data_IF_524956975673
#
_entry.id   IF_524956975673
#
_cell.length_a   1.000
_cell.length_b   1.000
_cell.length_c   1.000
_cell.angle_alpha   90.00
_cell.angle_beta   90.00
_cell.angle_gamma   90.00
#
_symmetry.space_group_name_H-M   'P 1'
#
loop_
_entity.id
_entity.type
_entity.pdbx_description
1 polymer ?
#
# COMPACT_ATOMS: atom_id res chain seq x y z
N UNK A 1 -18.64 -6.45 -2.66
CA UNK A 1 -17.37 -7.49 -2.54
C UNK A 1 -16.30 -6.39 -2.19
N UNK A 2 -15.81 -6.34 -1.05
CA UNK A 2 -14.43 -5.79 -0.63
C UNK A 2 -13.27 -6.50 -0.90
N UNK A 3 -12.30 -5.34 -2.27
CA UNK A 3 -11.39 -5.95 -2.86
C UNK A 3 -10.10 -5.88 -1.82
N UNK A 4 -9.53 -7.67 -1.91
CA UNK A 4 -8.59 -7.32 -0.72
C UNK A 4 -7.37 -7.08 -1.92
N UNK A 5 -7.27 -5.72 -1.78
CA UNK A 5 -6.26 -4.66 -2.66
C UNK A 5 -4.59 -4.81 -1.97
N UNK A 6 -4.87 -4.86 -0.65
CA UNK A 6 -3.36 -5.08 -0.19
C UNK A 6 -2.10 -6.72 -0.91
N UNK A 7 -3.48 -7.90 -0.42
CA UNK A 7 -3.20 -9.01 -0.50
C UNK A 7 -2.59 -8.79 -2.21
N UNK A 8 -3.62 -8.68 -3.34
CA UNK A 8 -3.60 -8.94 -4.31
C UNK A 8 -2.08 -7.89 -4.66
N UNK A 9 -1.58 -6.69 -4.35
CA UNK A 9 -0.66 -6.23 -4.46
C UNK A 9 0.45 -6.68 -4.27
N UNK A 10 0.69 -7.60 -3.27
CA UNK A 10 1.69 -8.30 -2.81
C UNK A 10 2.22 -9.70 -3.51
N UNK A 11 0.75 -10.11 -3.92
CA UNK A 11 0.77 -11.33 -5.18
C UNK A 11 1.32 -10.92 -6.57
N UNK A 12 1.12 -9.77 -6.83
CA UNK A 12 1.05 -9.41 -8.02
C UNK A 12 3.05 -8.66 -8.37
N UNK A 13 2.96 -7.92 -6.97
CA UNK A 13 4.41 -7.47 -7.55
C UNK A 13 5.37 -8.09 -6.30
N UNK A 14 5.46 -8.99 -5.73
CA UNK A 14 6.50 -9.24 -4.87
C UNK A 14 6.79 -8.24 -3.31
N UNK A 15 6.14 -7.17 -3.44
CA UNK A 15 6.30 -6.05 -2.40
C UNK A 15 5.52 -6.80 -0.61
N UNK A 16 6.72 -6.17 0.16
CA UNK A 16 6.40 -6.69 1.30
C UNK A 16 6.12 -5.58 2.00
N UNK A 17 4.43 -5.37 2.71
CA UNK A 17 4.06 -4.60 3.31
C UNK A 17 4.00 -4.76 4.70
N UNK A 18 4.80 -3.55 6.02
CA UNK A 18 4.59 -3.76 7.26
C UNK A 18 4.01 -2.61 7.82
N UNK A 19 2.51 -3.15 8.63
CA UNK A 19 1.40 -2.27 8.70
C UNK A 19 1.84 -1.87 9.56
N UNK A 20 1.94 -0.22 9.79
CA UNK A 20 2.10 0.43 11.37
C UNK A 20 0.65 1.04 12.05
N UNK A 21 -0.10 1.31 11.36
CA UNK A 21 -1.66 1.86 11.99
C UNK A 21 -2.11 1.56 10.56
N UNK A 22 -3.45 0.70 11.12
CA UNK A 22 -4.81 0.50 10.23
C UNK A 22 -6.28 1.25 11.04
N UNK A 23 -6.65 2.03 10.41
CA UNK A 23 -7.71 2.26 11.00
C UNK A 23 -9.02 1.47 9.72
N UNK A 24 -10.00 0.71 10.10
CA UNK A 24 -11.02 0.88 8.76
C UNK A 24 -12.36 0.58 9.40
N UNK A 25 -13.02 1.17 8.45
CA UNK A 25 -14.74 1.32 9.24
C UNK A 25 -15.49 0.90 7.52
N UNK A 26 -17.15 0.40 8.09
CA UNK A 26 -17.48 0.15 6.94
C UNK A 26 -18.16 1.31 5.59
N UNK A 27 -17.67 2.33 5.78
CA UNK A 27 -17.59 3.47 5.18
C UNK A 27 -16.27 3.85 4.26
N UNK A 28 -14.89 3.46 4.73
CA UNK A 28 -13.41 3.35 4.70
C UNK A 28 -12.52 2.90 5.61
N UNK A 29 -11.50 3.23 4.78
CA UNK A 29 -10.22 3.28 5.77
C UNK A 29 -8.92 3.98 5.96
N UNK A 30 -8.00 4.49 6.41
CA UNK A 30 -6.38 4.51 6.08
C UNK A 30 -5.66 3.45 6.73
N UNK A 31 -4.76 3.27 6.14
CA UNK A 31 -3.39 2.50 6.45
C UNK A 31 -2.48 3.29 6.17
N UNK A 32 -1.60 3.45 7.14
CA UNK A 32 -0.03 3.78 7.36
C UNK A 32 0.86 2.61 7.63
N UNK A 33 1.64 2.12 6.70
CA UNK A 33 2.65 0.84 6.48
C UNK A 33 4.22 1.51 5.51
N UNK A 34 4.87 0.78 6.21
CA UNK A 34 6.19 0.69 5.29
C UNK A 34 6.19 -0.21 3.90
N UNK A 35 6.81 0.28 3.12
CA UNK A 35 7.01 -0.70 1.63
C UNK A 35 8.04 -1.49 1.53
N UNK A 36 8.32 -2.56 1.05
CA UNK A 36 9.72 -2.64 0.74
C UNK A 36 9.94 -3.90 -0.39
N UNK A 37 11.09 -3.81 -1.13
CA UNK A 37 10.50 -4.27 -2.82
C UNK A 37 12.03 -3.51 -3.24
N UNK A 38 12.02 -4.25 -4.17
CA UNK A 38 12.79 -3.69 -5.53
C UNK A 38 12.25 -2.47 -5.76
N UNK A 39 13.00 -1.43 -6.83
CA UNK A 39 12.78 -0.24 -6.59
C UNK A 39 11.42 -0.21 -8.25
N UNK A 40 11.90 -1.22 -8.17
CA UNK A 40 11.10 -1.30 -10.14
C UNK A 40 9.64 -2.28 -9.86
N UNK A 41 9.48 -2.90 -8.53
CA UNK A 41 8.18 -3.72 -8.33
C UNK A 41 7.76 -2.45 -6.94
N UNK A 42 8.31 -1.59 -6.23
CA UNK A 42 7.57 -0.14 -5.31
C UNK A 42 6.64 0.42 -6.29
N UNK A 43 7.43 0.69 -7.24
CA UNK A 43 6.86 1.67 -8.61
C UNK A 43 5.92 1.42 -9.26
N UNK A 44 5.68 -0.22 -9.73
CA UNK A 44 4.18 -0.78 -10.36
C UNK A 44 3.41 -1.15 -9.30
N UNK A 45 3.65 -1.49 -8.63
CA UNK A 45 2.74 -1.35 -7.10
C UNK A 45 2.18 -0.03 -6.65
N UNK A 46 2.97 0.87 -6.31
CA UNK A 46 1.92 2.11 -6.37
C UNK A 46 1.09 2.43 -7.29
N UNK A 47 1.89 2.49 -8.46
CA UNK A 47 1.22 2.88 -9.79
C UNK A 47 -0.19 1.69 -10.03
N UNK A 48 -0.30 0.73 -9.96
CA UNK A 48 -1.52 -0.32 -9.99
C UNK A 48 -2.39 -0.27 -8.32
N UNK A 49 -2.18 0.60 -7.50
CA UNK A 49 -3.06 0.94 -6.42
C UNK A 49 -3.89 2.44 -6.93
N UNK A 50 -2.85 3.10 -7.52
CA UNK A 50 -3.34 4.46 -7.76
C UNK A 50 -4.66 4.18 -8.88
N UNK A 51 -4.01 3.53 -10.10
CA UNK A 51 -5.44 3.24 -10.72
C UNK A 51 -6.56 2.50 -10.68
N UNK A 52 -6.29 1.85 -9.42
CA UNK A 52 -7.41 1.09 -8.57
C UNK A 52 -8.56 2.12 -7.80
N UNK A 53 -7.82 3.44 -7.57
CA UNK A 53 -8.51 4.44 -7.06
C UNK A 53 -8.11 4.82 -5.59
N UNK A 54 -7.13 4.02 -5.49
CA UNK A 54 -6.38 4.06 -4.11
C UNK A 54 -5.58 5.54 -3.50
N UNK A 55 -6.31 6.72 -2.63
CA UNK A 55 -4.75 7.79 -2.37
C UNK A 55 -3.73 7.43 -2.09
N UNK A 56 -2.80 7.86 -2.65
CA UNK A 56 -1.27 7.31 -1.45
C UNK A 56 -0.65 8.65 -1.68
N UNK A 57 -0.35 8.70 -0.23
CA UNK A 57 0.54 10.23 0.29
C UNK A 57 1.98 9.84 0.85
N UNK A 58 2.93 9.94 0.11
CA UNK A 58 4.50 9.24 0.72
C UNK A 58 4.38 10.03 2.12
N UNK A 59 4.52 9.54 3.42
CA UNK A 59 5.10 10.09 4.44
C UNK A 59 6.19 9.93 4.19
N UNK A 60 7.15 11.15 4.80
CA UNK A 60 8.67 10.85 5.24
C UNK A 60 9.17 9.89 6.18
N UNK A 61 10.23 9.26 6.12
CA UNK A 61 10.50 8.50 7.08
C UNK A 61 11.58 9.16 8.23
N UNK A 62 10.58 9.56 9.37
CA UNK A 62 11.79 10.14 10.47
C UNK A 62 13.21 9.26 10.57
N UNK A 63 13.60 8.95 9.32
CA UNK A 63 15.21 8.47 9.77
C UNK A 63 16.11 9.24 9.55
N UNK A 64 16.73 10.21 10.91
CA UNK A 64 17.65 11.16 11.17
C UNK A 64 18.68 10.41 12.22
#
# INVERSE_FOLDING_TARGET
MDEPVLFRMVKAFDVMPNIRRAKVSAEGGEIVLDLSGDDEQLENALASLRSQGVDITQLESADK
#
